data_IF_235288782888
#
_entry.id   IF_235288782888
#
_cell.length_a   1.000
_cell.length_b   1.000
_cell.length_c   1.000
_cell.angle_alpha   90.00
_cell.angle_beta   90.00
_cell.angle_gamma   90.00
#
_symmetry.space_group_name_H-M   'P 1'
#
loop_
_entity.id
_entity.type
_entity.pdbx_description
1 polymer ?
#
# COMPACT_ATOMS: atom_id res chain seq x y z
N UNK A 1 -14.28 -2.83 -20.41
CA UNK A 1 -14.94 -1.70 -20.42
C UNK A 1 -14.88 -1.39 -18.95
N UNK A 2 -13.95 -0.52 -18.50
CA UNK A 2 -13.52 0.00 -17.05
C UNK A 2 -12.38 -1.37 -16.32
N UNK A 3 -11.23 -1.66 -16.62
CA UNK A 3 -10.25 -1.99 -15.42
C UNK A 3 -10.74 -0.72 -14.42
N UNK A 4 -11.06 -1.66 -13.10
CA UNK A 4 -10.57 -1.01 -11.90
C UNK A 4 -9.52 -1.06 -11.76
N UNK A 5 -9.01 0.02 -11.95
CA UNK A 5 -7.67 -0.06 -11.50
C UNK A 5 -7.84 1.03 -10.60
N UNK A 6 -7.62 0.39 -9.54
CA UNK A 6 -7.56 1.21 -8.35
C UNK A 6 -6.68 2.16 -8.38
N UNK A 7 -6.57 3.45 -8.57
CA UNK A 7 -5.61 4.46 -8.79
C UNK A 7 -5.35 4.53 -7.42
N UNK A 8 -3.87 4.18 -7.12
CA UNK A 8 -3.94 4.89 -5.88
C UNK A 8 -3.11 5.77 -5.35
N UNK A 9 -4.47 6.76 -5.04
CA UNK A 9 -4.32 8.34 -4.82
C UNK A 9 -3.35 8.86 -3.84
N UNK A 10 -2.99 8.09 -2.97
CA UNK A 10 -2.22 8.35 -1.78
C UNK A 10 -1.04 7.55 -1.44
N UNK A 11 -0.09 7.58 -2.07
CA UNK A 11 1.33 6.81 -1.65
C UNK A 11 2.43 7.34 -0.59
N UNK A 12 2.82 7.11 0.37
CA UNK A 12 4.31 7.06 0.73
C UNK A 12 5.35 7.73 -0.14
N UNK A 13 5.38 7.21 -1.50
CA UNK A 13 6.40 7.34 -2.63
C UNK A 13 6.47 8.84 -3.08
N UNK A 14 4.82 9.54 -3.19
CA UNK A 14 3.74 10.41 -3.27
C UNK A 14 4.86 11.90 -1.82
N UNK A 15 5.76 12.55 -2.20
CA UNK A 15 6.05 13.41 -0.64
C UNK A 15 5.09 14.10 -0.33
N UNK A 16 4.17 14.72 -1.25
CA UNK A 16 2.63 15.78 -1.20
C UNK A 16 2.13 15.37 -0.06
N UNK A 17 1.83 13.97 0.42
CA UNK A 17 0.98 13.64 0.92
C UNK A 17 1.68 13.02 2.33
N UNK A 18 2.64 13.23 2.42
CA UNK A 18 3.28 12.87 3.93
C UNK A 18 2.97 14.21 4.51
N UNK A 19 3.47 15.06 4.95
CA UNK A 19 2.93 16.46 5.34
C UNK A 19 1.63 16.61 5.42
N UNK A 20 1.14 16.85 5.11
CA UNK A 20 -0.83 16.99 5.37
C UNK A 20 -1.28 15.72 6.61
N UNK A 21 -1.12 14.62 6.20
CA UNK A 21 -1.25 13.55 6.93
C UNK A 21 -0.49 13.62 8.31
N UNK A 22 0.82 13.86 7.93
CA UNK A 22 1.76 13.44 9.13
C UNK A 22 1.93 14.25 9.75
N UNK A 23 2.37 15.56 9.77
CA UNK A 23 3.21 17.01 10.09
C UNK A 23 4.75 16.84 9.90
N UNK A 24 4.91 15.34 9.22
CA UNK A 24 6.49 15.50 8.86
C UNK A 24 7.02 15.25 7.65
N UNK A 25 8.39 16.26 7.49
CA UNK A 25 8.93 16.46 6.37
C UNK A 25 9.24 14.88 5.66
N UNK A 26 9.79 14.66 4.79
CA UNK A 26 9.51 12.87 4.22
C UNK A 26 11.02 12.69 4.81
N UNK A 27 11.74 13.41 5.34
CA UNK A 27 13.32 12.82 5.66
C UNK A 27 12.51 11.98 6.99
N UNK A 28 11.82 13.02 7.76
CA UNK A 28 11.63 12.72 9.26
C UNK A 28 10.88 11.26 9.27
N UNK A 29 9.80 11.43 8.15
CA UNK A 29 9.17 10.36 7.92
C UNK A 29 9.63 9.37 7.44
N UNK A 30 10.60 9.29 6.99
CA UNK A 30 11.56 7.83 6.38
C UNK A 30 12.21 7.31 7.63
N UNK A 31 12.72 8.32 8.20
CA UNK A 31 13.49 7.94 10.43
C UNK A 31 12.24 7.29 10.69
N UNK A 32 11.18 7.55 10.69
CA UNK A 32 9.88 6.91 11.69
C UNK A 32 9.75 5.21 11.01
N UNK A 33 9.35 5.08 9.72
CA UNK A 33 9.13 4.46 8.99
C UNK A 33 10.62 3.08 9.66
N UNK A 34 12.03 3.69 9.16
CA UNK A 34 13.10 2.86 9.64
C UNK A 34 12.90 2.20 11.14
N UNK A 35 12.52 3.26 12.30
CA UNK A 35 12.13 3.20 13.20
C UNK A 35 11.17 1.80 13.73
N UNK A 36 9.50 2.00 13.33
CA UNK A 36 8.99 1.22 12.93
C UNK A 36 9.08 -0.40 12.54
N UNK A 37 9.75 -0.05 10.90
CA UNK A 37 10.65 -1.20 11.03
C UNK A 37 10.92 -2.32 11.68
N UNK A 38 12.21 -1.51 12.60
CA UNK A 38 12.89 -2.17 13.41
C UNK A 38 12.57 -2.29 14.66
N UNK A 39 11.27 -1.95 15.25
CA UNK A 39 10.22 -2.69 16.39
C UNK A 39 9.42 -3.02 15.84
N UNK A 40 8.98 -3.28 15.14
CA UNK A 40 7.95 -4.22 14.38
C UNK A 40 8.33 -5.80 14.17
N UNK A 41 9.79 -6.17 13.78
CA UNK A 41 10.17 -7.45 13.59
C UNK A 41 9.20 -7.81 12.87
N UNK A 42 9.41 -9.34 12.24
CA UNK A 42 8.83 -9.96 11.59
C UNK A 42 7.75 -10.38 10.80
N UNK A 43 6.73 -9.87 11.70
CA UNK A 43 4.94 -9.69 11.82
C UNK A 43 5.07 -8.25 10.62
N UNK A 44 5.99 -7.51 10.65
CA UNK A 44 5.46 -6.43 10.16
C UNK A 44 6.23 -6.02 8.87
N UNK A 45 7.50 -6.89 8.46
CA UNK A 45 8.26 -7.37 7.09
C UNK A 45 7.60 -7.29 6.34
N UNK A 46 6.64 -8.51 6.26
CA UNK A 46 6.04 -9.61 5.58
C UNK A 46 4.38 -8.56 5.19
N UNK A 47 4.40 -7.71 4.43
CA UNK A 47 3.03 -7.67 3.47
C UNK A 47 2.58 -8.87 2.60
N UNK A 48 2.68 -9.76 3.13
CA UNK A 48 2.68 -11.60 2.64
C UNK A 48 1.69 -11.44 1.65
N UNK A 49 1.96 -11.87 -0.15
CA UNK A 49 0.87 -11.68 -1.14
C UNK A 49 -0.44 -12.88 -0.58
N UNK A 50 -1.30 -11.68 -0.90
CA UNK A 50 -2.69 -12.69 -0.57
C UNK A 50 -3.63 -11.85 0.79
N UNK A 51 -3.20 -11.39 1.63
CA UNK A 51 -3.62 -10.41 2.37
C UNK A 51 -4.92 -9.39 1.71
N UNK A 52 -5.85 -8.89 1.72
CA UNK A 52 -6.76 -7.57 1.86
C UNK A 52 -6.08 -6.38 2.49
N UNK A 53 -4.69 -6.25 2.66
CA UNK A 53 -3.96 -5.02 2.93
C UNK A 53 -2.43 -5.11 3.01
N UNK A 54 -1.90 -5.67 1.61
CA UNK A 54 -0.90 -6.22 1.32
C UNK A 54 -0.05 -4.81 0.93
N UNK A 55 0.10 -3.57 1.78
CA UNK A 55 0.99 -2.73 1.86
C UNK A 55 1.98 -2.78 2.10
N UNK A 56 3.01 -2.08 1.30
CA UNK A 56 4.29 -1.57 2.13
C UNK A 56 4.07 -0.87 3.70
N UNK A 57 5.33 -1.05 4.17
CA UNK A 57 5.19 -0.21 5.81
C UNK A 57 5.34 1.16 5.57
N UNK A 58 5.63 1.80 4.74
CA UNK A 58 5.83 2.82 4.67
C UNK A 58 4.26 3.64 4.52
N UNK A 59 3.16 2.76 3.49
CA UNK A 59 1.76 3.03 3.01
C UNK A 59 1.18 2.47 4.32
N UNK A 60 1.54 1.26 4.57
CA UNK A 60 0.65 1.31 6.33
C UNK A 60 1.51 2.64 7.14
N UNK A 61 2.27 2.75 7.37
CA UNK A 61 2.45 4.03 8.77
C UNK A 61 1.58 5.45 8.15
N UNK A 62 1.93 5.60 6.67
CA UNK A 62 0.93 6.86 6.25
C UNK A 62 -0.87 6.64 6.26
N UNK A 63 -1.18 5.39 5.95
CA UNK A 63 -2.58 5.10 6.08
C UNK A 63 -2.70 5.20 7.10
N UNK A 64 -1.99 4.88 8.76
CA UNK A 64 -2.43 4.79 10.29
C UNK A 64 -2.67 6.33 10.60
N UNK A 65 -1.60 7.25 9.90
CA UNK A 65 -1.45 8.62 10.07
C UNK A 65 -2.47 8.95 9.66
N UNK A 66 -3.40 8.85 8.46
CA UNK A 66 -4.31 9.78 7.62
C UNK A 66 -5.77 8.93 8.18
N UNK A 67 -5.28 8.06 9.04
CA UNK A 67 -6.61 7.64 10.06
C UNK A 67 -6.56 8.17 11.20
N UNK A 68 -5.86 8.49 11.43
CA UNK A 68 -5.94 9.57 12.94
C UNK A 68 -6.44 10.97 12.40
N UNK A 69 -5.74 11.47 11.46
CA UNK A 69 -5.54 12.47 11.58
C UNK A 69 -7.44 13.37 10.66
N UNK A 70 -7.91 12.43 9.92
CA UNK A 70 -9.17 12.43 9.26
C UNK A 70 -10.34 11.51 9.87
N UNK A 71 -9.82 10.29 10.52
CA UNK A 71 -10.78 9.78 11.50
C UNK A 71 -12.04 9.26 10.17
N UNK A 72 -11.29 8.69 9.15
CA UNK A 72 -12.26 8.39 8.45
C UNK A 72 -12.49 6.48 8.75
N UNK A 73 -13.70 6.06 8.30
CA UNK A 73 -13.72 4.48 8.36
C UNK A 73 -13.05 3.98 7.72
N UNK A 74 -12.03 2.83 7.77
CA UNK A 74 -11.28 1.94 6.97
C UNK A 74 -11.98 1.44 5.53
N UNK A 75 -13.48 1.97 5.47
CA UNK A 75 -13.83 1.30 3.97
C UNK A 75 -13.90 2.44 3.42
N UNK A 76 -13.73 3.66 3.60
CA UNK A 76 -12.87 4.89 2.96
C UNK A 76 -11.48 5.46 2.51
N UNK A 77 -10.95 4.57 2.90
CA UNK A 77 -9.64 4.83 3.66
C UNK A 77 -8.48 3.93 2.26
N UNK A 78 -9.21 2.66 2.35
CA UNK A 78 -9.10 1.78 1.97
C UNK A 78 -8.68 1.95 0.63
N UNK A 79 -9.54 2.17 -0.24
CA UNK A 79 -9.66 2.99 -1.67
C UNK A 79 -8.72 3.84 -2.21
N UNK A 80 -8.25 4.83 -0.96
CA UNK A 80 -7.41 5.78 -1.66
C UNK A 80 -5.84 5.34 -1.60
N UNK A 81 -6.02 4.22 -0.88
CA UNK A 81 -3.92 3.41 -0.69
C UNK A 81 -3.92 2.45 -2.07
N UNK A 82 -4.96 2.02 -2.75
CA UNK A 82 -5.18 1.06 -3.48
C UNK A 82 -5.49 -0.32 -2.96
N UNK A 83 -5.98 -0.01 -1.61
CA UNK A 83 -6.42 -1.35 -1.52
C UNK A 83 -7.63 -1.77 -1.46
N UNK A 84 -7.87 -2.97 -2.59
CA UNK A 84 -9.41 -3.53 -2.78
C UNK A 84 -9.92 -4.53 -1.82
N UNK A 85 -11.17 -4.36 -1.12
CA UNK A 85 -11.89 -5.15 -0.40
C UNK A 85 -11.55 -6.56 -1.15
N UNK A 86 -11.20 -6.47 -2.63
CA UNK A 86 -10.80 -7.59 -2.97
C UNK A 86 -10.16 -8.46 -4.38
N UNK A 87 -8.96 -8.45 -3.21
CA UNK A 87 -7.91 -8.26 -4.10
C UNK A 87 -7.48 -10.09 -4.33
N UNK A 88 -8.30 -10.59 -5.39
CA UNK A 88 -7.92 -11.82 -5.69
C UNK A 88 -6.48 -12.21 -6.26
N UNK A 89 -5.75 -12.93 -6.10
CA UNK A 89 -4.29 -12.76 -6.36
C UNK A 89 -4.11 -13.22 -8.07
N UNK A 90 -3.82 -11.92 -8.75
CA UNK A 90 -3.82 -12.46 -9.88
C UNK A 90 -1.97 -12.83 -10.14
N UNK A 91 -1.63 -14.03 -10.35
CA UNK A 91 0.01 -14.54 -10.54
C UNK A 91 0.11 -14.21 -11.96
N UNK A 92 0.97 -13.30 -12.14
CA UNK A 92 1.80 -12.80 -13.62
C UNK A 92 2.19 -14.52 -14.21
N UNK A 93 1.20 -14.98 -14.86
CA UNK A 93 1.30 -16.15 -15.83
C UNK A 93 2.33 -15.22 -16.90
N UNK A 94 3.55 -15.32 -16.40
CA UNK A 94 4.72 -15.14 -17.29
C UNK A 94 5.32 -16.29 -18.20
N UNK A 95 5.26 -16.65 -19.02
CA UNK A 95 5.74 -17.14 -20.11
C UNK A 95 6.66 -18.17 -19.96
N UNK A 96 5.94 -19.64 -21.35
CA UNK A 96 7.20 -20.72 -21.66
C UNK A 96 6.50 -21.60 -22.20
N UNK A 97 6.91 -21.54 -23.78
CA UNK A 97 6.29 -22.45 -24.48
C UNK A 97 5.42 -22.81 -25.17
N UNK A 98 4.72 -22.74 -26.57
CA UNK A 98 5.37 -22.97 -27.84
C UNK A 98 4.16 -22.63 -28.93
N UNK A 99 4.45 -22.51 -29.87
CA UNK A 99 3.61 -22.75 -31.32
C UNK A 99 2.36 -22.59 -31.96
N UNK A 100 2.27 -22.35 -32.92
CA UNK A 100 0.69 -22.05 -33.36
C UNK A 100 0.33 -23.20 -34.45
N UNK A 101 -1.07 -23.51 -33.95
CA UNK A 101 -1.88 -24.52 -34.88
C UNK A 101 -1.60 -25.87 -35.59
N UNK A 102 -2.22 -26.91 -35.66
CA UNK A 102 -3.65 -27.04 -36.44
C UNK A 102 -5.12 -26.87 -35.64
#
# INVERSE_FOLDING_TARGET
MFDHVLVQVISASSPEWIFPFTGLRPAWFRKLVRVVAVHGGEEIADGRPGRQWALGLADRVLLVATYWRTNLRMRRIGPLFGVSPRAHGIEPVGRGAGGPIP
#
